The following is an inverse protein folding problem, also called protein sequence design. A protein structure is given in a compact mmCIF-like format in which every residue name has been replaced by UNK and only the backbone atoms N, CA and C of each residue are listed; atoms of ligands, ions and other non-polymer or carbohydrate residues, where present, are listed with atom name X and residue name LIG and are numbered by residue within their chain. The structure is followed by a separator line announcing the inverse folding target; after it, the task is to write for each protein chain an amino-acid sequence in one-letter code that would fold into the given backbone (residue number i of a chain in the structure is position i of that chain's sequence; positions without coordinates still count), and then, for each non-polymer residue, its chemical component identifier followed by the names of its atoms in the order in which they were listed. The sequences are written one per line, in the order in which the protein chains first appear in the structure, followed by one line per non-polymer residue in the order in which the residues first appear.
data_IF_986058173332
#
_entry.id   IF_986058173332
#
_cell.length_a   1.000
_cell.length_b   1.000
_cell.length_c   1.000
_cell.angle_alpha   90.00
_cell.angle_beta   90.00
_cell.angle_gamma   90.00
#
_symmetry.space_group_name_H-M   'P 1'
#
loop_
_entity.id
_entity.type
_entity.pdbx_description
1 polymer ?
#
# COMPACT_ATOMS: atom_id res chain seq x y z
N UNK A 1 -1.97 4.26 -6.90
CA UNK A 1 -1.56 3.81 -5.75
C UNK A 1 -2.63 3.85 -4.33
N UNK A 2 -1.71 4.65 -3.43
CA UNK A 2 -1.69 4.45 -2.33
C UNK A 2 -3.71 4.86 -2.19
N UNK A 3 -4.48 5.53 -2.62
CA UNK A 3 -5.62 6.27 -2.64
C UNK A 3 -6.50 4.78 -3.21
N UNK A 4 -5.97 3.54 -3.55
CA UNK A 4 -7.18 2.77 -4.34
C UNK A 4 -6.99 1.37 -3.15
N UNK A 5 -5.39 1.51 -2.21
CA UNK A 5 -5.42 0.44 -1.25
C UNK A 5 -5.80 1.41 0.26
N UNK A 6 -5.65 2.51 0.37
CA UNK A 6 -6.64 3.14 1.36
C UNK A 6 -8.29 2.73 1.22
N UNK A 7 -9.21 2.90 -0.10
CA UNK A 7 -10.46 2.24 0.00
C UNK A 7 -10.88 1.01 0.14
N UNK A 8 -9.59 0.04 -0.45
CA UNK A 8 -9.98 -1.41 -0.43
C UNK A 8 -9.61 -1.25 0.94
N UNK A 9 -8.99 -0.99 2.28
CA UNK A 9 -8.77 -1.41 2.99
C UNK A 9 -9.91 -0.64 3.90
N UNK A 10 -10.40 0.64 3.52
CA UNK A 10 -11.82 1.08 4.04
C UNK A 10 -12.88 0.29 3.57
N UNK A 11 -13.07 -0.53 3.01
CA UNK A 11 -13.92 -1.71 2.21
C UNK A 11 -13.90 -3.10 3.31
N UNK A 12 -12.97 -3.43 3.61
CA UNK A 12 -12.45 -4.30 4.10
C UNK A 12 -12.39 -4.51 5.73
N UNK A 13 -12.54 -3.08 5.94
CA UNK A 13 -13.04 -2.53 7.48
C UNK A 13 -11.48 -2.31 8.11
N UNK A 14 -10.57 -2.66 7.28
CA UNK A 14 -9.13 -2.83 8.29
C UNK A 14 -8.40 -1.02 8.51
N UNK A 15 -7.91 -1.22 9.52
CA UNK A 15 -6.71 0.27 9.37
C UNK A 15 -6.10 0.91 8.45
N UNK A 16 -5.96 1.71 7.92
CA UNK A 16 -5.37 2.10 6.42
C UNK A 16 -4.33 3.61 7.60
N UNK A 17 -2.74 3.57 8.49
CA UNK A 17 -2.49 4.72 8.46
C UNK A 17 -0.81 5.22 7.68
N UNK A 18 -0.27 5.99 7.40
CA UNK A 18 1.19 6.49 7.66
C UNK A 18 1.83 6.30 9.18
N UNK A 19 2.98 5.51 9.00
CA UNK A 19 3.06 5.19 10.43
C UNK A 19 4.47 5.86 10.66
N UNK A 20 5.61 5.75 9.44
CA UNK A 20 6.62 6.42 9.38
C UNK A 20 6.78 7.32 8.25
N UNK A 21 7.22 8.20 8.03
CA UNK A 21 7.79 9.06 6.93
C UNK A 21 8.93 9.44 7.00
N UNK A 22 10.09 8.48 5.77
CA UNK A 22 11.50 8.56 6.17
C UNK A 22 11.83 9.64 4.63
N UNK A 23 12.93 9.91 4.01
CA UNK A 23 13.35 10.46 3.45
C UNK A 23 13.14 10.28 2.19
N UNK A 24 12.97 9.29 1.55
CA UNK A 24 12.84 8.44 0.19
C UNK A 24 11.49 7.62 -0.10
N UNK A 25 11.00 7.16 1.43
CA UNK A 25 10.08 6.04 1.94
C UNK A 25 9.21 6.80 2.62
N UNK A 26 8.18 6.32 2.72
CA UNK A 26 6.80 6.33 3.39
C UNK A 26 6.70 4.90 3.85
N UNK A 27 6.27 4.33 5.23
CA UNK A 27 6.22 3.53 5.67
C UNK A 27 4.35 3.82 6.12
N UNK A 28 3.51 2.83 5.56
CA UNK A 28 2.08 2.33 5.38
C UNK A 28 2.04 1.41 6.60
N UNK A 29 1.06 1.50 7.62
CA UNK A 29 0.21 0.73 8.31
C UNK A 29 -1.14 -0.13 7.40
N UNK A 30 -1.18 -1.72 7.30
CA UNK A 30 -2.35 -1.90 6.72
C UNK A 30 -2.72 -3.26 7.91
N UNK A 31 -3.74 -2.55 8.83
CA UNK A 31 -4.17 -3.48 9.57
C UNK A 31 -2.65 -4.25 10.70
N UNK A 32 -1.63 -3.61 10.73
CA UNK A 32 -0.44 -4.47 11.52
C UNK A 32 0.29 -4.57 10.97
N UNK A 33 -0.09 -4.75 9.30
CA UNK A 33 1.19 -5.06 8.37
C UNK A 33 1.82 -3.94 7.92
N UNK A 34 3.30 -3.73 7.86
CA UNK A 34 4.09 -2.44 7.44
C UNK A 34 4.35 -2.84 5.67
N UNK A 35 4.03 -1.82 5.35
CA UNK A 35 3.50 -1.56 3.93
C UNK A 35 4.79 -0.28 3.14
N UNK A 36 6.08 -0.87 3.06
CA UNK A 36 7.10 0.75 2.54
C UNK A 36 6.70 1.24 1.14
N UNK A 37 6.27 2.10 0.80
CA UNK A 37 6.29 2.92 -0.64
C UNK A 37 7.04 3.84 -0.71
N UNK A 38 8.15 4.07 -1.74
CA UNK A 38 8.92 4.68 -2.22
C UNK A 38 8.19 6.30 -2.69
N UNK A 39 9.08 7.20 -2.33
CA UNK A 39 8.27 8.57 -3.13
C UNK A 39 9.03 9.09 -3.66
N UNK A 40 9.80 8.38 -5.22
CA UNK A 40 9.81 8.77 -6.22
C UNK A 40 9.15 9.01 -7.05
N UNK A 41 9.27 10.56 -7.52
CA UNK A 41 8.10 11.46 -8.08
C UNK A 41 7.63 11.05 -10.04
N UNK A 42 9.14 9.95 -10.12
CA UNK A 42 9.29 9.65 -11.65
C UNK A 42 9.49 8.06 -12.07
N UNK A 43 9.34 7.19 -11.18
CA UNK A 43 9.77 5.63 -11.35
C UNK A 43 8.58 5.16 -10.44
N UNK A 44 7.60 5.14 -9.53
CA UNK A 44 6.42 4.12 -8.99
C UNK A 44 5.82 3.83 -10.48
N UNK A 45 6.23 2.82 -11.36
CA UNK A 45 5.76 2.13 -12.72
C UNK A 45 4.51 1.40 -11.98
N UNK A 46 4.04 0.84 -13.50
CA UNK A 46 2.88 0.04 -12.89
C UNK A 46 3.58 -1.31 -12.39
N UNK A 47 4.64 -1.52 -12.69
CA UNK A 47 5.19 -2.85 -11.95
C UNK A 47 5.43 -2.59 -10.66
N UNK A 48 5.82 -1.57 -9.93
CA UNK A 48 6.31 -1.13 -8.85
C UNK A 48 4.61 -1.21 -8.21
N UNK A 49 3.43 -0.82 -8.20
CA UNK A 49 2.10 -0.75 -7.76
C UNK A 49 1.81 -2.08 -7.63
N UNK A 50 2.05 -3.06 -8.70
CA UNK A 50 1.52 -4.02 -8.47
C UNK A 50 2.03 -5.34 -7.50
N UNK A 51 3.83 -4.60 -7.38
CA UNK A 51 4.69 -5.54 -6.23
C UNK A 51 3.98 -5.21 -4.57
N UNK A 52 3.48 -3.28 -4.59
CA UNK A 52 2.69 -3.16 -3.16
C UNK A 52 1.19 -3.65 -3.62
N UNK A 53 0.33 -3.90 -4.10
CA UNK A 53 -0.07 -4.57 -4.21
C UNK A 53 -0.60 -5.87 -4.14
N UNK A 54 0.51 -6.77 -4.07
CA UNK A 54 1.06 -8.37 -4.04
C UNK A 54 1.20 -8.38 -2.41
N UNK A 55 1.96 -7.14 -1.64
CA UNK A 55 2.61 -7.65 -0.29
C UNK A 55 0.87 -6.70 0.53
N UNK A 56 -0.08 -6.31 -0.30
CA UNK A 56 -1.12 -6.03 0.30
C UNK A 56 -2.23 -7.46 -0.16
N UNK A 57 -2.05 -8.50 -0.77
CA UNK A 57 -2.69 -9.52 -1.05
C UNK A 57 -3.44 -10.38 0.98
N UNK A 58 -2.26 -10.48 1.17
CA UNK A 58 -2.57 -10.90 2.87
C UNK A 58 -3.69 -10.47 3.71
N UNK A 59 -4.04 -8.86 3.67
CA UNK A 59 -5.18 -8.25 4.17
C UNK A 59 -6.54 -8.07 3.23
N UNK A 60 -6.13 -7.45 2.00
CA UNK A 60 -7.06 -7.01 1.36
C UNK A 60 -7.69 -8.16 0.38
N UNK A 61 -6.96 -9.52 0.29
CA UNK A 61 -7.28 -10.83 -0.61
C UNK A 61 -6.96 -11.10 -1.41
N UNK A 62 -6.62 -12.12 -2.78
CA UNK A 62 -6.11 -12.08 -3.69
C UNK A 62 -6.33 -11.20 -4.78
N UNK A 63 -5.80 -10.81 -5.64
CA UNK A 63 -5.97 -9.96 -6.39
C UNK A 63 -7.21 -8.82 -6.55
N UNK A 64 -6.94 -8.31 -5.30
CA UNK A 64 -8.10 -7.04 -5.04
C UNK A 64 -7.67 -5.75 -5.96
N UNK A 65 -6.57 -5.90 -6.51
CA UNK A 65 -6.50 -4.48 -7.17
C UNK A 65 -6.71 -4.77 -8.31
N UNK A 66 -7.72 -5.86 -9.01
CA UNK A 66 -8.78 -5.77 -10.64
C UNK A 66 -9.52 -5.13 -10.27
#
# INVERSE_FOLDING_TARGET
MIRKIARAAAREGLDWRLDREGGKHSIYKLDGLSIPIGRHKGEIGARYAEMIYRECEVKLGKGWWR
#
